data_IF_736130188204
#
_entry.id   IF_736130188204
#
_cell.length_a   1.000
_cell.length_b   1.000
_cell.length_c   1.000
_cell.angle_alpha   90.00
_cell.angle_beta   90.00
_cell.angle_gamma   90.00
#
_symmetry.space_group_name_H-M   'P 1'
#
loop_
_entity.id
_entity.type
_entity.pdbx_description
1 polymer ?
#
# COMPACT_ATOMS: atom_id res chain seq x y z
N UNK A 1 -38.82 37.59 -11.90
CA UNK A 1 -38.37 36.51 -11.03
C UNK A 1 -37.16 35.25 -11.61
N UNK A 2 -37.26 35.22 -12.93
CA UNK A 2 -36.50 34.04 -13.51
C UNK A 2 -34.99 34.10 -13.35
N UNK A 3 -34.53 35.57 -13.45
CA UNK A 3 -32.88 35.99 -13.11
C UNK A 3 -32.85 35.54 -11.77
N UNK A 4 -33.08 35.78 -10.85
CA UNK A 4 -33.23 35.54 -9.54
C UNK A 4 -33.10 33.82 -9.37
N UNK A 5 -33.95 33.03 -9.63
CA UNK A 5 -33.59 31.36 -9.65
C UNK A 5 -32.28 30.98 -10.37
N UNK A 6 -32.21 31.82 -11.52
CA UNK A 6 -30.64 31.28 -12.38
C UNK A 6 -29.54 31.63 -10.99
N UNK A 7 -29.63 33.10 -10.85
CA UNK A 7 -28.35 33.18 -9.89
C UNK A 7 -28.05 32.54 -8.60
N UNK A 8 -29.12 31.89 -7.98
CA UNK A 8 -29.41 30.81 -6.83
C UNK A 8 -28.44 29.69 -7.67
N UNK A 9 -28.78 28.99 -9.05
CA UNK A 9 -28.47 27.77 -9.41
C UNK A 9 -27.08 27.88 -9.97
N UNK A 10 -26.95 29.05 -9.86
CA UNK A 10 -25.10 29.05 -10.40
C UNK A 10 -24.62 28.92 -9.36
N UNK A 11 -24.58 29.49 -8.25
CA UNK A 11 -24.18 29.81 -6.58
C UNK A 11 -24.05 28.16 -6.61
N UNK A 12 -25.08 27.91 -6.46
CA UNK A 12 -24.97 26.20 -6.02
C UNK A 12 -23.86 25.31 -6.75
N UNK A 13 -24.68 25.55 -7.92
CA UNK A 13 -23.21 24.70 -9.09
C UNK A 13 -21.60 25.20 -8.83
N UNK A 14 -21.14 26.11 -8.70
CA UNK A 14 -20.02 26.56 -8.21
C UNK A 14 -19.55 26.04 -6.73
N UNK A 15 -20.58 25.89 -5.86
CA UNK A 15 -20.01 25.25 -4.66
C UNK A 15 -19.97 23.82 -5.00
N UNK A 16 -20.92 22.66 -5.76
CA UNK A 16 -20.81 21.65 -5.97
C UNK A 16 -19.06 21.28 -6.47
N UNK A 17 -19.08 22.61 -6.90
CA UNK A 17 -17.57 22.27 -8.25
C UNK A 17 -16.40 22.51 -7.45
N UNK A 18 -16.81 23.65 -6.36
CA UNK A 18 -15.60 23.68 -5.50
C UNK A 18 -15.17 22.73 -4.36
N UNK A 19 -16.31 21.87 -3.93
CA UNK A 19 -15.88 20.94 -3.13
C UNK A 19 -15.96 19.18 -3.70
N UNK A 20 -16.51 19.25 -5.34
CA UNK A 20 -15.30 18.33 -5.46
C UNK A 20 -13.95 18.23 -6.04
N UNK A 21 -13.61 19.49 -6.56
CA UNK A 21 -12.43 19.80 -6.33
C UNK A 21 -11.64 19.50 -5.47
N UNK A 22 -11.68 19.92 -4.30
CA UNK A 22 -11.29 19.47 -3.03
C UNK A 22 -11.29 18.50 -2.42
N UNK A 23 -12.38 17.82 -2.63
CA UNK A 23 -12.51 16.18 -2.37
C UNK A 23 -11.63 15.53 -3.46
N UNK A 24 -11.63 16.01 -4.83
CA UNK A 24 -10.27 15.31 -5.82
C UNK A 24 -9.26 15.38 -5.00
N UNK A 25 -8.90 16.55 -4.67
CA UNK A 25 -7.45 17.17 -4.38
C UNK A 25 -7.06 16.25 -3.43
N UNK A 26 -7.99 16.01 -2.54
CA UNK A 26 -7.89 15.28 -0.90
C UNK A 26 -7.69 13.94 -1.12
N UNK A 27 -8.47 13.32 -2.31
CA UNK A 27 -8.14 12.02 -2.60
C UNK A 27 -6.83 11.65 -3.62
N UNK A 28 -6.38 12.54 -4.54
CA UNK A 28 -4.99 12.58 -5.02
C UNK A 28 -4.09 12.75 -3.80
N UNK A 29 -3.84 13.38 -2.79
CA UNK A 29 -3.30 13.30 -1.89
C UNK A 29 -2.83 11.70 -1.27
N UNK A 30 -4.08 11.48 -0.84
CA UNK A 30 -4.07 10.53 -0.37
C UNK A 30 -3.36 9.23 -1.08
N UNK A 31 -3.91 9.36 -2.14
CA UNK A 31 -3.25 8.15 -3.62
C UNK A 31 -1.68 8.45 -3.60
N UNK A 32 -1.31 9.42 -3.67
CA UNK A 32 0.25 9.78 -3.93
C UNK A 32 1.37 9.53 -2.32
N UNK A 33 0.16 9.21 -1.41
CA UNK A 33 0.58 8.80 -0.50
C UNK A 33 1.18 7.51 -0.25
N UNK A 34 -0.17 7.02 -0.88
CA UNK A 34 -0.04 5.22 -0.70
C UNK A 34 0.83 4.70 -1.66
N UNK A 35 0.89 5.38 -2.85
CA UNK A 35 1.55 4.82 -4.12
C UNK A 35 3.07 5.24 -3.33
N UNK A 36 3.62 6.04 -2.87
CA UNK A 36 4.54 5.96 -1.84
C UNK A 36 5.03 4.60 -1.04
N UNK A 37 4.18 4.68 -0.14
CA UNK A 37 4.37 3.50 0.95
C UNK A 37 4.56 2.29 0.25
N UNK A 38 3.33 1.69 -0.84
CA UNK A 38 3.40 0.93 -2.01
C UNK A 38 4.73 0.66 -2.92
N UNK A 39 5.47 1.96 -2.96
CA UNK A 39 6.49 1.88 -3.80
C UNK A 39 7.28 1.25 -2.47
N UNK A 40 7.95 2.22 -1.46
CA UNK A 40 8.24 1.42 -0.45
C UNK A 40 8.46 -0.28 0.22
N UNK A 41 7.07 -1.03 0.22
CA UNK A 41 6.96 -1.87 0.77
C UNK A 41 7.52 -2.73 -0.60
N UNK A 42 7.21 -2.62 -2.16
CA UNK A 42 7.32 -3.15 -2.97
C UNK A 42 8.68 -3.16 -3.02
N UNK A 43 9.82 -2.22 -2.29
CA UNK A 43 11.06 -2.20 -2.43
C UNK A 43 11.69 -3.09 -1.34
N UNK A 44 10.85 -3.36 -0.09
CA UNK A 44 11.34 -3.91 1.00
C UNK A 44 10.85 -5.68 0.67
N UNK A 45 9.79 -5.84 -0.01
CA UNK A 45 10.10 -7.05 -0.45
C UNK A 45 10.85 -7.37 -1.74
N UNK A 46 11.30 -6.45 -2.53
CA UNK A 46 11.90 -7.08 -3.78
C UNK A 46 13.43 -7.34 -2.94
N UNK A 47 14.06 -6.67 -1.85
CA UNK A 47 15.05 -6.94 -1.07
C UNK A 47 14.81 -8.28 -0.01
N UNK A 48 13.71 -8.07 0.42
CA UNK A 48 13.58 -9.34 1.41
C UNK A 48 12.85 -10.57 0.51
N UNK A 49 12.43 -10.72 -0.58
CA UNK A 49 12.46 -11.99 -1.38
C UNK A 49 13.80 -12.46 -2.24
N UNK A 50 14.64 -12.09 -1.72
CA UNK A 50 16.26 -13.05 -2.07
C UNK A 50 15.66 -14.36 -1.61
N UNK A 51 16.39 -14.93 -2.71
CA UNK A 51 16.42 -16.49 -2.52
C UNK A 51 16.37 -17.23 -1.43
N UNK A 52 17.58 -16.36 -0.44
CA UNK A 52 18.53 -16.76 0.87
C UNK A 52 17.19 -16.70 1.82
N UNK A 53 16.25 -15.63 2.03
CA UNK A 53 15.34 -15.62 3.23
C UNK A 53 14.35 -16.90 2.78
N UNK A 54 13.71 -17.10 1.06
CA UNK A 54 12.91 -18.58 1.26
C UNK A 54 13.86 -19.52 1.86
N UNK A 55 14.97 -19.67 1.44
CA UNK A 55 15.89 -21.11 2.36
C UNK A 55 15.79 -20.67 3.30
N UNK A 56 15.98 -19.82 4.06
CA UNK A 56 16.43 -19.57 5.47
C UNK A 56 14.57 -20.25 6.46
N UNK A 57 13.51 -19.70 5.68
CA UNK A 57 12.08 -20.33 5.90
C UNK A 57 12.12 -21.19 5.80
N UNK A 58 12.45 -22.22 4.33
CA UNK A 58 12.25 -23.30 4.02
C UNK A 58 12.92 -24.17 5.29
N UNK A 59 14.44 -23.94 5.55
CA UNK A 59 15.22 -24.66 6.55
C UNK A 59 14.55 -24.39 7.59
N UNK A 60 13.47 -23.23 8.37
CA UNK A 60 13.18 -23.11 9.37
C UNK A 60 11.89 -23.58 10.09
N UNK A 61 10.48 -23.33 8.86
CA UNK A 61 9.61 -24.17 8.93
C UNK A 61 9.69 -25.60 8.51
N UNK A 62 10.33 -25.27 7.11
CA UNK A 62 10.01 -27.10 6.48
C UNK A 62 10.64 -28.25 7.17
N UNK A 63 11.68 -28.06 8.03
CA UNK A 63 13.11 -28.64 8.71
C UNK A 63 13.78 -28.91 7.78
N UNK A 64 13.65 -28.86 6.50
CA UNK A 64 14.87 -29.33 5.51
C UNK A 64 16.28 -28.76 5.65
N UNK A 65 16.47 -30.08 6.41
CA UNK A 65 18.31 -29.63 6.58
C UNK A 65 18.77 -30.26 5.21
N UNK A 66 19.77 -29.40 5.19
CA UNK A 66 20.66 -29.49 3.90
C UNK A 66 21.37 -30.86 3.63
N UNK A 67 21.26 -31.22 2.96
CA UNK A 67 22.45 -32.39 2.90
C UNK A 67 23.54 -32.48 3.31
N UNK A 68 24.23 -31.62 3.35
CA UNK A 68 25.71 -31.89 4.50
C UNK A 68 25.88 -31.29 5.87
N UNK A 69 24.35 -31.22 6.95
CA UNK A 69 24.62 -30.73 7.93
C UNK A 69 23.74 -31.45 9.42
N UNK A 70 24.90 -31.92 9.74
CA UNK A 70 24.14 -33.16 10.73
C UNK A 70 23.97 -32.45 12.26
N UNK A 71 22.32 -32.39 13.29
CA UNK A 71 22.34 -32.01 14.42
C UNK A 71 22.31 -33.04 14.87
N UNK A 72 23.50 -33.16 16.06
CA UNK A 72 23.38 -34.02 17.31
C UNK A 72 22.40 -33.75 18.64
N UNK A 73 20.98 -34.19 18.78
CA UNK A 73 20.66 -33.48 19.53
C UNK A 73 20.91 -34.55 20.74
N UNK A 74 21.27 -34.03 22.24
CA UNK A 74 21.88 -34.46 23.24
C UNK A 74 20.73 -34.98 24.45
N UNK A 75 19.90 -35.74 24.16
CA UNK A 75 19.23 -36.04 25.53
C UNK A 75 19.33 -35.99 26.82
N UNK A 76 18.50 -35.30 27.35
CA UNK A 76 18.58 -35.59 28.97
C UNK A 76 17.54 -36.08 29.66
#
# INVERSE_FOLDING_TARGET
MILAAIGLQLRSLHSQVQDAQAQRDALTAQVQAQEQENAALAADIAEGATEDKMKEIAQEELGLISPNQRVFSVGN
#
